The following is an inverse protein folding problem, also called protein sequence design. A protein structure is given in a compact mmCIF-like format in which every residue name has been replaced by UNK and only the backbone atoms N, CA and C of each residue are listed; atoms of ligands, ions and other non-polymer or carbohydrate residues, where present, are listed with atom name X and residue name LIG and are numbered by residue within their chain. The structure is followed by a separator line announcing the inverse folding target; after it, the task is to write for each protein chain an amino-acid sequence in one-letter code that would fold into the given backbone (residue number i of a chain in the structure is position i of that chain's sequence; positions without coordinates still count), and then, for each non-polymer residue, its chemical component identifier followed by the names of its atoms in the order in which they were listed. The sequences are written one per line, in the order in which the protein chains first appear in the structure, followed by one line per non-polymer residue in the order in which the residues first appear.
data_IF_491733022381
#
_entry.id   IF_491733022381
#
_cell.length_a   1.000
_cell.length_b   1.000
_cell.length_c   1.000
_cell.angle_alpha   90.00
_cell.angle_beta   90.00
_cell.angle_gamma   90.00
#
_symmetry.space_group_name_H-M   'P 1'
#
loop_
_entity.id
_entity.type
_entity.pdbx_description
1 polymer ?
#
# COMPACT_ATOMS: atom_id res chain seq x y z
N UNK A 1 26.49 30.75 -37.18
CA UNK A 1 25.67 30.75 -35.78
C UNK A 1 25.28 29.85 -35.89
N UNK A 2 24.94 28.92 -35.36
CA UNK A 2 24.24 27.36 -35.53
C UNK A 2 23.61 27.70 -34.36
N UNK A 3 21.79 28.01 -34.09
CA UNK A 3 21.01 27.50 -33.22
C UNK A 3 21.26 26.84 -32.63
N UNK A 4 21.38 26.51 -31.14
CA UNK A 4 21.03 25.19 -30.22
C UNK A 4 19.51 25.15 -29.84
N UNK A 5 19.20 24.01 -30.74
CA UNK A 5 17.61 23.90 -30.43
C UNK A 5 17.49 22.92 -29.08
N UNK A 6 17.04 24.40 -28.24
CA UNK A 6 16.93 23.94 -26.64
C UNK A 6 15.74 22.55 -26.41
N UNK A 7 16.16 21.41 -26.76
CA UNK A 7 15.50 20.21 -26.83
C UNK A 7 14.50 20.33 -25.69
N UNK A 8 13.09 20.49 -25.79
CA UNK A 8 12.27 20.98 -24.87
C UNK A 8 12.17 19.51 -23.61
N UNK A 9 12.77 20.07 -22.67
CA UNK A 9 12.48 19.43 -21.27
C UNK A 9 11.37 18.18 -20.72
N UNK A 10 11.17 17.00 -21.39
CA UNK A 10 10.25 16.52 -21.31
C UNK A 10 9.28 17.03 -19.43
N UNK A 11 8.37 17.08 -20.05
CA UNK A 11 7.31 17.54 -18.95
C UNK A 11 7.75 16.44 -17.47
N UNK A 12 7.69 17.07 -16.27
CA UNK A 12 8.37 15.99 -15.39
C UNK A 12 6.80 15.19 -14.70
N UNK A 13 6.99 14.16 -15.55
CA UNK A 13 5.32 13.36 -14.99
C UNK A 13 5.92 12.87 -13.42
N UNK A 14 4.84 13.89 -12.84
CA UNK A 14 4.29 14.17 -11.11
C UNK A 14 3.97 12.19 -11.08
N UNK A 15 4.77 11.51 -10.13
CA UNK A 15 4.54 9.77 -9.72
C UNK A 15 3.11 9.78 -9.11
N UNK A 16 2.19 10.76 -9.46
CA UNK A 16 1.15 10.35 -8.11
C UNK A 16 1.31 9.59 -7.70
N UNK A 17 0.81 8.33 -7.89
CA UNK A 17 0.82 6.89 -7.17
C UNK A 17 2.20 6.75 -6.20
N UNK A 18 3.51 7.35 -6.98
CA UNK A 18 4.61 6.97 -5.99
C UNK A 18 4.72 7.97 -4.52
N UNK A 19 4.15 9.52 -4.79
CA UNK A 19 4.04 10.16 -3.83
C UNK A 19 3.00 9.56 -2.57
N UNK A 20 1.57 9.03 -3.22
CA UNK A 20 0.47 8.57 -2.71
C UNK A 20 0.83 7.46 -1.60
N UNK A 21 1.06 6.85 -2.28
CA UNK A 21 1.42 5.28 -1.90
C UNK A 21 2.15 5.11 -0.28
N UNK A 22 2.53 6.32 0.36
CA UNK A 22 3.14 6.69 1.62
C UNK A 22 2.24 6.91 2.48
N UNK A 23 1.23 7.30 2.12
CA UNK A 23 0.14 7.29 3.31
C UNK A 23 -0.48 6.01 4.01
N UNK A 24 -0.86 4.92 3.03
CA UNK A 24 -1.70 4.07 3.41
C UNK A 24 -0.76 3.17 3.90
N UNK A 25 0.66 3.09 2.98
CA UNK A 25 2.19 2.44 4.01
C UNK A 25 2.14 2.42 5.27
N UNK A 26 2.25 3.78 5.80
CA UNK A 26 2.49 4.21 6.90
C UNK A 26 1.36 4.08 8.02
N UNK A 27 0.35 4.01 7.63
CA UNK A 27 -1.21 3.86 8.68
C UNK A 27 -1.49 2.47 9.04
N UNK A 28 -1.31 1.71 7.67
CA UNK A 28 -1.59 0.17 7.49
C UNK A 28 0.15 -0.54 8.87
N UNK A 29 1.03 0.05 8.56
CA UNK A 29 2.23 -0.12 9.48
C UNK A 29 2.22 -0.05 11.04
N UNK A 30 1.37 0.90 11.12
CA UNK A 30 1.35 1.77 12.63
C UNK A 30 -0.26 0.60 13.55
N UNK A 31 -1.27 0.65 12.55
CA UNK A 31 -2.32 -0.08 12.62
C UNK A 31 -1.64 -1.57 13.27
N UNK A 32 -0.72 -2.08 12.24
CA UNK A 32 -0.10 -3.45 12.20
C UNK A 32 0.62 -3.50 14.08
N UNK A 33 1.45 -2.75 14.12
CA UNK A 33 2.26 -2.65 15.13
C UNK A 33 1.48 -2.58 16.72
N UNK A 34 0.47 -1.55 16.21
CA UNK A 34 -0.88 -2.02 17.48
C UNK A 34 -1.33 -2.70 17.81
N UNK A 35 -1.79 -3.57 17.10
CA UNK A 35 -2.68 -4.93 16.98
C UNK A 35 -1.28 -5.81 17.32
N UNK A 36 -0.07 -5.81 17.03
CA UNK A 36 0.60 -6.69 17.42
C UNK A 36 1.04 -6.51 18.78
N UNK A 37 1.18 -5.35 19.65
CA UNK A 37 1.36 -5.07 20.86
C UNK A 37 0.25 -5.55 21.44
N UNK A 38 -1.21 -5.56 20.88
CA UNK A 38 -2.87 -5.87 21.68
C UNK A 38 -2.35 -6.88 21.93
N UNK A 39 -1.56 -7.87 20.75
CA UNK A 39 -1.90 -9.78 21.17
C UNK A 39 -0.69 -9.60 22.16
N UNK A 40 0.30 -9.17 22.61
CA UNK A 40 1.07 -9.33 24.00
C UNK A 40 0.60 -8.56 25.31
N UNK A 41 -0.98 -8.28 25.01
CA UNK A 41 -0.89 -7.08 26.08
C UNK A 41 -2.80 -7.14 26.84
N UNK A 42 -2.57 -7.33 27.48
CA UNK A 42 -3.93 -7.57 28.14
C UNK A 42 -5.12 -6.33 28.41
N UNK A 43 -5.79 -6.11 27.14
CA UNK A 43 -7.02 -4.92 26.64
C UNK A 43 -6.07 -3.84 26.01
N UNK A 44 -6.86 -3.29 25.35
CA UNK A 44 -6.81 -1.93 24.55
C UNK A 44 -6.42 -0.85 24.87
N UNK A 45 -5.75 -0.24 25.69
CA UNK A 45 -5.20 1.11 26.32
C UNK A 45 -4.12 0.82 26.52
N UNK A 46 -3.30 1.80 25.82
CA UNK A 46 -1.75 2.20 25.52
C UNK A 46 -1.54 3.64 26.08
N UNK A 47 -1.17 4.07 26.96
CA UNK A 47 -0.82 5.41 27.37
C UNK A 47 -1.95 6.11 26.76
N UNK A 48 -3.07 5.88 27.50
CA UNK A 48 -4.23 6.02 27.41
C UNK A 48 -5.32 6.44 26.13
N UNK A 49 -4.28 5.76 24.95
CA UNK A 49 -5.38 5.76 23.78
C UNK A 49 -5.95 4.36 24.02
N UNK A 50 -7.09 4.34 23.27
CA UNK A 50 -7.75 3.13 22.67
C UNK A 50 -7.32 2.73 21.57
N UNK A 51 -6.56 1.85 21.76
CA UNK A 51 -6.03 0.69 20.72
C UNK A 51 -6.71 0.51 19.53
N UNK A 52 -7.71 -0.26 19.71
CA UNK A 52 -8.67 -0.54 19.33
C UNK A 52 -8.81 0.45 18.42
N UNK A 53 -9.67 1.51 18.83
CA UNK A 53 -10.12 2.60 18.09
C UNK A 53 -9.21 3.49 16.80
N UNK A 54 -7.97 3.53 17.50
CA UNK A 54 -6.94 3.93 16.33
C UNK A 54 -6.50 3.17 15.53
N UNK A 55 -6.31 1.59 15.60
CA UNK A 55 -6.09 0.51 14.53
C UNK A 55 -7.56 0.72 13.64
N UNK A 56 -8.45 0.78 14.27
CA UNK A 56 -9.94 1.02 13.34
C UNK A 56 -9.45 1.96 12.25
N UNK A 57 -9.73 3.24 12.65
CA UNK A 57 -9.09 4.69 12.10
C UNK A 57 -8.26 4.74 10.98
N UNK A 58 -6.93 4.17 11.25
CA UNK A 58 -5.90 3.98 10.61
C UNK A 58 -6.12 2.90 9.46
N UNK A 59 -6.84 1.87 9.81
CA UNK A 59 -6.74 0.97 8.71
C UNK A 59 -8.18 1.63 7.38
N UNK A 60 -8.84 2.16 8.10
CA UNK A 60 -9.88 2.86 7.25
C UNK A 60 -9.47 4.15 6.09
N UNK A 61 -8.89 4.67 7.07
CA UNK A 61 -7.47 5.82 6.61
C UNK A 61 -6.80 5.26 5.31
N UNK A 62 -5.96 4.39 5.88
CA UNK A 62 -4.88 3.46 4.43
C UNK A 62 -5.70 2.88 3.64
N UNK A 63 -6.96 2.27 3.93
CA UNK A 63 -8.15 2.05 2.59
C UNK A 63 -8.51 3.09 1.78
N UNK A 64 -8.96 4.08 2.36
CA UNK A 64 -9.65 5.46 1.29
C UNK A 64 -8.44 5.64 0.56
N UNK A 65 -7.28 6.16 1.01
CA UNK A 65 -5.93 6.59 0.36
C UNK A 65 -5.74 5.35 -0.60
N UNK A 66 -5.21 4.64 -0.49
CA UNK A 66 -5.34 3.42 -1.22
C UNK A 66 -6.07 3.42 -2.21
N UNK A 67 -6.92 3.35 -2.00
CA UNK A 67 -8.01 3.47 -3.20
C UNK A 67 -7.63 5.06 -4.07
N UNK A 68 -7.58 5.88 -3.94
CA UNK A 68 -6.93 6.89 -4.78
C UNK A 68 -5.49 6.90 -5.40
N UNK A 69 -4.75 6.22 -4.70
CA UNK A 69 -3.23 5.16 -5.10
C UNK A 69 -3.23 4.13 -6.31
N UNK A 70 -4.19 3.57 -6.00
CA UNK A 70 -4.78 2.32 -6.61
C UNK A 70 -5.07 3.08 -8.36
N UNK A 71 -6.25 4.57 -8.33
CA UNK A 71 -6.65 4.90 -9.22
C UNK A 71 -5.61 5.20 -10.13
N UNK A 72 -4.60 6.02 -9.51
CA UNK A 72 -3.06 6.62 -10.22
C UNK A 72 -2.40 5.81 -10.68
N UNK A 73 -2.50 4.57 -9.69
CA UNK A 73 -1.64 3.58 -10.25
C UNK A 73 -1.74 2.75 -11.62
N UNK A 74 -3.30 2.93 -11.72
CA UNK A 74 -4.14 2.17 -12.73
C UNK A 74 -3.66 3.41 -14.88
N UNK A 75 -3.94 4.67 -13.97
CA UNK A 75 -3.42 5.68 -14.98
C UNK A 75 -1.98 5.74 -15.25
N UNK A 76 -1.37 5.16 -14.60
CA UNK A 76 0.13 5.06 -14.86
C UNK A 76 0.51 3.81 -15.47
N UNK A 77 -0.12 2.68 -15.36
CA UNK A 77 -0.20 1.27 -15.54
C UNK A 77 -0.19 1.71 -17.16
N UNK A 78 -1.48 2.10 -17.63
CA UNK A 78 -1.62 2.33 -18.79
C UNK A 78 -0.86 2.75 -19.51
N UNK A 79 0.12 3.58 -19.51
CA UNK A 79 1.15 4.57 -19.93
C UNK A 79 2.73 3.53 -19.49
N UNK A 80 2.93 2.02 -19.43
CA UNK A 80 3.31 1.17 -19.20
C UNK A 80 4.30 1.04 -20.71
N UNK A 81 4.96 0.99 -21.20
CA UNK A 81 5.87 0.50 -22.48
C UNK A 81 5.60 -1.32 -22.69
N UNK A 82 4.74 -1.86 -23.21
CA UNK A 82 3.92 -3.25 -23.61
C UNK A 82 5.42 -4.43 -23.73
N UNK A 83 6.57 -3.90 -22.91
CA UNK A 83 7.67 -4.79 -22.84
C UNK A 83 7.56 -5.87 -22.07
N UNK A 84 7.54 -7.17 -22.27
CA UNK A 84 6.95 -8.43 -21.48
C UNK A 84 7.68 -8.55 -19.97
N UNK A 85 9.09 -8.42 -19.50
CA UNK A 85 9.95 -8.11 -18.58
C UNK A 85 9.31 -6.71 -17.34
N UNK A 86 8.40 -6.21 -18.31
CA UNK A 86 8.07 -4.64 -17.40
C UNK A 86 6.53 -5.10 -17.18
N UNK A 87 5.74 -5.65 -18.41
CA UNK A 87 4.59 -6.08 -17.92
C UNK A 87 4.21 -6.86 -16.76
N UNK A 88 4.88 -8.11 -16.90
CA UNK A 88 5.57 -8.91 -15.86
C UNK A 88 5.46 -8.76 -14.41
N UNK A 89 6.39 -7.17 -14.17
CA UNK A 89 6.72 -7.06 -13.04
C UNK A 89 6.00 -5.96 -12.97
N UNK A 90 5.07 -5.66 -13.33
CA UNK A 90 3.54 -4.54 -13.24
C UNK A 90 2.27 -5.62 -12.74
N UNK A 91 2.42 -6.41 -13.52
CA UNK A 91 1.29 -7.52 -13.28
C UNK A 91 1.32 -7.96 -11.75
N UNK A 92 2.65 -8.18 -11.28
CA UNK A 92 2.79 -9.40 -10.11
C UNK A 92 3.08 -8.01 -8.72
N UNK A 93 3.52 -6.85 -9.18
CA UNK A 93 2.86 -5.77 -7.98
C UNK A 93 1.94 -5.37 -8.01
N UNK A 94 0.48 -5.29 -9.12
CA UNK A 94 -0.55 -5.16 -8.93
C UNK A 94 -0.81 -5.91 -8.22
N UNK A 95 -0.72 -7.99 -8.35
CA UNK A 95 -1.55 -8.35 -7.60
C UNK A 95 -1.22 -8.54 -6.39
N UNK A 96 0.37 -7.95 -5.79
CA UNK A 96 0.65 -8.06 -4.40
C UNK A 96 0.28 -7.04 -3.36
N UNK A 97 -0.16 -5.75 -4.09
CA UNK A 97 -0.98 -4.50 -3.78
C UNK A 97 -2.34 -4.88 -3.44
N UNK A 98 -3.02 -5.49 -4.67
CA UNK A 98 -4.15 -5.58 -4.61
C UNK A 98 -4.35 -6.74 -3.32
N UNK A 99 -3.69 -7.82 -3.33
CA UNK A 99 -4.08 -8.50 -2.09
C UNK A 99 -3.71 -8.05 -0.80
N UNK A 100 -2.25 -7.15 -0.64
CA UNK A 100 -2.49 -6.43 0.60
C UNK A 100 -3.88 -5.58 0.82
N UNK A 101 -4.19 -4.36 -0.04
CA UNK A 101 -5.51 -4.41 0.61
C UNK A 101 -6.48 -4.92 0.63
N UNK A 102 -6.89 -6.13 0.13
CA UNK A 102 -7.37 -7.01 0.65
C UNK A 102 -7.68 -7.54 1.74
N UNK A 103 -6.57 -7.85 2.34
CA UNK A 103 -5.64 -8.35 3.68
C UNK A 103 -6.63 -6.95 4.64
N UNK A 104 -6.09 -5.99 4.73
CA UNK A 104 -6.57 -4.75 5.23
C UNK A 104 -8.05 -4.17 5.21
N UNK A 105 -8.79 -4.79 4.60
CA UNK A 105 -10.16 -4.51 3.86
C UNK A 105 -10.66 -5.71 4.85
N UNK A 106 -10.06 -7.10 5.20
CA UNK A 106 -10.52 -7.73 5.91
C UNK A 106 -10.02 -7.74 7.59
N UNK A 107 -9.47 -7.13 8.06
CA UNK A 107 -8.80 -6.51 8.92
C UNK A 107 -9.27 -5.21 9.37
N UNK A 108 -10.14 -4.64 8.39
CA UNK A 108 -11.20 -3.22 8.77
C UNK A 108 -12.35 -3.62 9.07
N UNK A 109 -13.06 -4.81 8.30
CA UNK A 109 -14.55 -5.33 8.45
C UNK A 109 -14.53 -6.24 9.69
N UNK A 110 -13.27 -6.54 10.45
CA UNK A 110 -13.22 -7.64 11.56
C UNK A 110 -12.85 -7.22 12.59
N UNK A 111 -12.69 -5.77 12.60
CA UNK A 111 -12.38 -4.93 14.16
C UNK A 111 -13.58 -5.64 14.85
N UNK A 112 -12.94 -5.70 16.18
CA UNK A 112 -14.21 -5.96 17.40
C UNK A 112 -14.56 -4.92 18.00
N UNK A 113 -15.74 -5.00 17.86
CA UNK A 113 -16.59 -3.80 18.59
C UNK A 113 -17.25 -2.67 17.46
N UNK A 114 -16.41 -2.97 15.79
CA UNK A 114 -16.95 -2.71 14.99
C UNK A 114 -17.73 -3.23 13.55
N UNK A 115 -17.03 -5.01 14.02
CA UNK A 115 -17.84 -6.01 13.25
C UNK A 115 -19.26 -6.40 13.43
N UNK A 116 -19.73 -6.79 12.53
CA UNK A 116 -21.04 -7.87 12.66
C UNK A 116 -20.32 -9.29 12.72
N UNK A 117 -19.22 -9.44 12.17
CA UNK A 117 -18.01 -11.22 12.15
C UNK A 117 -17.54 -10.98 13.10
N UNK A 118 -17.62 -12.22 14.00
CA UNK A 118 -16.78 -12.25 15.45
C UNK A 118 -15.46 -13.28 14.42
N UNK A 119 -14.36 -12.67 14.59
CA UNK A 119 -13.13 -13.46 14.15
C UNK A 119 -12.53 -13.57 15.18
N UNK A 120 -11.60 -14.54 15.42
CA UNK A 120 -10.58 -14.88 16.21
C UNK A 120 -9.51 -13.91 16.43
N UNK A 121 -9.12 -13.32 17.55
CA UNK A 121 -8.03 -12.71 17.36
C UNK A 121 -6.61 -13.01 17.20
N UNK A 122 -6.56 -14.06 16.95
CA UNK A 122 -5.07 -14.43 16.04
C UNK A 122 -5.20 -14.70 14.75
N UNK A 123 -6.59 -15.21 14.01
CA UNK A 123 -6.87 -14.98 12.73
C UNK A 123 -6.54 -13.60 12.02
N UNK A 124 -7.21 -12.93 12.58
CA UNK A 124 -7.01 -11.32 12.48
C UNK A 124 -5.83 -10.87 12.65
N UNK A 125 -5.00 -10.95 13.78
CA UNK A 125 -3.42 -10.62 13.46
C UNK A 125 -2.72 -11.79 12.17
N UNK A 126 -3.17 -12.64 12.05
CA UNK A 126 -2.32 -13.56 10.66
C UNK A 126 -2.47 -13.11 9.82
N UNK A 127 -4.08 -12.00 9.10
CA UNK A 127 -4.02 -11.54 7.89
C UNK A 127 -3.18 -10.32 7.94
N UNK A 128 -3.15 -9.29 8.96
CA UNK A 128 -2.50 -7.95 9.07
C UNK A 128 -0.73 -8.17 9.07
N UNK A 129 -0.37 -9.63 9.61
CA UNK A 129 0.98 -9.93 9.35
C UNK A 129 1.31 -10.33 7.73
N UNK A 130 0.11 -11.25 7.25
CA UNK A 130 0.21 -11.48 6.05
C UNK A 130 0.49 -10.36 5.33
N UNK A 131 -0.62 -9.01 5.23
CA UNK A 131 -0.67 -7.90 4.46
C UNK A 131 0.78 -7.43 4.47
N UNK A 132 1.35 -7.22 5.92
CA UNK A 132 2.39 -6.45 5.77
C UNK A 132 3.48 -7.13 4.58
N UNK A 133 3.60 -8.42 5.08
CA UNK A 133 4.76 -9.19 4.05
C UNK A 133 4.32 -8.96 3.02
N UNK A 134 3.21 -8.93 2.18
CA UNK A 134 2.98 -9.06 1.06
C UNK A 134 3.07 -7.50 0.47
N UNK A 135 2.73 -6.11 1.67
CA UNK A 135 3.08 -5.04 1.22
C UNK A 135 4.64 -4.96 0.81
N UNK A 136 5.50 -5.74 1.63
CA UNK A 136 6.99 -4.95 1.80
C UNK A 136 7.66 -5.57 0.59
N UNK A 137 6.91 -6.92 0.50
CA UNK A 137 7.18 -7.74 -1.25
C UNK A 137 6.77 -6.92 -2.63
N UNK A 138 5.51 -6.48 -2.57
CA UNK A 138 4.93 -5.47 -3.49
C UNK A 138 5.47 -4.24 -3.27
N UNK A 139 6.39 -3.63 -2.71
CA UNK A 139 6.91 -2.21 -2.32
C UNK A 139 8.57 -2.37 -2.84
N UNK A 140 8.88 -3.93 -2.93
CA UNK A 140 10.26 -4.17 -3.69
C UNK A 140 10.38 -4.14 -4.93
N UNK A 141 9.11 -4.93 -5.64
CA UNK A 141 8.81 -5.37 -7.07
C UNK A 141 8.23 -4.06 -7.56
N UNK A 142 7.52 -3.08 -6.98
CA UNK A 142 7.50 -1.60 -7.12
C UNK A 142 8.64 -0.86 -7.55
N UNK A 143 9.37 -1.18 -6.21
CA UNK A 143 10.80 -0.38 -6.89
C UNK A 143 11.38 -0.63 -8.29
N UNK A 144 11.93 -2.07 -8.19
CA UNK A 144 11.96 -2.48 -9.62
C UNK A 144 11.93 -1.81 -10.70
N UNK A 145 10.44 -1.98 -11.13
CA UNK A 145 9.48 -1.03 -12.03
C UNK A 145 9.98 0.35 -12.64
N UNK A 146 10.74 1.01 -11.37
CA UNK A 146 11.28 2.20 -11.44
C UNK A 146 12.65 2.10 -12.34
N UNK A 147 13.24 0.96 -12.01
CA UNK A 147 14.84 1.02 -12.55
C UNK A 147 14.30 0.63 -13.85
N UNK A 148 13.52 -0.55 -14.72
CA UNK A 148 13.52 -1.15 -15.63
C UNK A 148 12.99 0.10 -16.38
N UNK A 149 12.25 1.00 -16.03
CA UNK A 149 11.57 2.14 -16.96
C UNK A 149 12.69 2.79 -17.24
N UNK A 150 13.79 2.99 -16.43
CA UNK A 150 15.15 3.96 -16.74
C UNK A 150 15.78 3.67 -17.61
N UNK A 151 15.95 2.26 -17.66
CA UNK A 151 16.95 1.47 -19.17
C UNK A 151 16.74 1.85 -20.12
N UNK A 152 15.55 2.44 -20.59
CA UNK A 152 14.97 2.70 -22.14
C UNK A 152 15.07 3.82 -22.34
N UNK A 153 15.99 4.45 -22.15
CA UNK A 153 16.81 6.10 -22.43
C UNK A 153 18.32 6.15 -23.33
#
# INVERSE_FOLDING_TARGET
MSEGETEPKPPVRLRLHAALVHFPVSAWTAAALLELTETFRDGPELAGINTAAAIYVLVWLGLAIATIALLAGMLEYSQLPEEPAVMATANRHMLLMGSTFLCFLIVGLTQPGASVIDTPPGLRTGITVLGLLLMVVGAHVGGRLVVLRQEEW
#
